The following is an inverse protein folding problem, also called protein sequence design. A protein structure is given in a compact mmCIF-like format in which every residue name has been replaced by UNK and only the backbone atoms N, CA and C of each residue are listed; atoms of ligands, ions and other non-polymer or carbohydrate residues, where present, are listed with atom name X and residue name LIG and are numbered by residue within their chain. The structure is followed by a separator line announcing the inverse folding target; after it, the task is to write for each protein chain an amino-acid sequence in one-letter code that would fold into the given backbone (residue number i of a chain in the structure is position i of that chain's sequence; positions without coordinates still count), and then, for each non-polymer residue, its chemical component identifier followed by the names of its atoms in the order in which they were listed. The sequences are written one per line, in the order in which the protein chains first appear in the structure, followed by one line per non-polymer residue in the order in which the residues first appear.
data_IF_338061784104
#
_entry.id   IF_338061784104
#
_cell.length_a   1.000
_cell.length_b   1.000
_cell.length_c   1.000
_cell.angle_alpha   90.00
_cell.angle_beta   90.00
_cell.angle_gamma   90.00
#
_symmetry.space_group_name_H-M   'P 1'
#
loop_
_entity.id
_entity.type
_entity.pdbx_description
1 polymer ?
#
# COMPACT_ATOMS: atom_id res chain seq x y z
N UNK A 1 -7.79 -10.12 -11.66
CA UNK A 1 -6.64 -9.50 -11.29
C UNK A 1 -6.32 -7.82 -10.86
N UNK A 2 -5.72 -7.94 -9.74
CA UNK A 2 -6.12 -6.55 -9.45
C UNK A 2 -4.25 -6.16 -9.23
N UNK A 3 -4.13 -4.61 -9.51
CA UNK A 3 -2.88 -4.08 -9.14
C UNK A 3 -2.76 -3.20 -8.14
N UNK A 4 -2.16 -3.28 -6.99
CA UNK A 4 -1.38 -2.05 -6.21
C UNK A 4 -0.14 -1.50 -6.35
N UNK A 5 -0.35 -0.95 -6.32
CA UNK A 5 1.25 0.37 -6.55
C UNK A 5 1.16 1.38 -5.27
N UNK A 6 2.64 1.43 -5.02
CA UNK A 6 2.50 2.35 -4.07
C UNK A 6 4.16 2.97 -4.39
N UNK A 7 3.81 4.06 -3.36
CA UNK A 7 5.12 5.30 -3.17
C UNK A 7 5.39 5.31 -1.86
N UNK A 8 6.63 5.45 -1.26
CA UNK A 8 7.26 6.39 -0.14
C UNK A 8 8.10 7.32 -1.00
N UNK A 9 8.01 8.06 -0.59
CA UNK A 9 8.43 9.91 -0.43
C UNK A 9 10.31 9.57 -0.53
N UNK A 10 10.79 9.83 -1.59
CA UNK A 10 12.23 9.52 -1.72
C UNK A 10 12.73 7.89 -2.15
N UNK A 11 11.62 7.18 -2.30
CA UNK A 11 11.77 5.84 -2.79
C UNK A 11 11.26 5.58 -3.93
N UNK A 12 11.28 4.38 -4.62
CA UNK A 12 11.03 3.71 -5.99
C UNK A 12 9.31 3.00 -5.74
N UNK A 13 9.16 3.46 -6.57
CA UNK A 13 7.50 3.27 -6.90
C UNK A 13 7.66 1.45 -6.76
N UNK A 14 7.21 1.02 -5.70
CA UNK A 14 6.96 -0.74 -5.75
C UNK A 14 5.22 -1.46 -6.48
N UNK A 15 4.86 -2.14 -7.44
CA UNK A 15 4.07 -2.99 -7.14
C UNK A 15 3.82 -4.58 -6.45
N UNK A 16 2.46 -4.81 -6.67
CA UNK A 16 2.16 -5.87 -6.40
C UNK A 16 0.96 -6.18 -7.27
N UNK A 17 0.95 -7.62 -7.86
CA UNK A 17 -0.31 -8.01 -8.92
C UNK A 17 -0.63 -9.27 -8.35
N UNK A 18 -1.99 -9.02 -8.50
CA UNK A 18 -2.76 -10.63 -7.74
C UNK A 18 -4.51 -10.65 -8.00
N UNK A 19 -4.79 -11.72 -6.82
CA UNK A 19 -6.16 -11.89 -7.21
C UNK A 19 -6.93 -11.73 -5.68
N UNK A 20 -6.59 -10.66 -4.75
CA UNK A 20 -6.88 -10.36 -3.12
C UNK A 20 -6.26 -8.93 -3.02
N UNK A 21 -7.26 -8.35 -2.37
CA UNK A 21 -6.74 -7.34 -1.16
C UNK A 21 -5.66 -7.22 0.19
N UNK A 22 -6.36 -8.27 0.39
CA UNK A 22 -5.58 -8.97 1.77
C UNK A 22 -3.98 -9.27 1.51
N UNK A 23 -4.05 -9.87 0.55
CA UNK A 23 -2.40 -10.62 0.40
C UNK A 23 -1.48 -9.20 -0.07
N UNK A 24 -2.56 -8.31 -1.09
CA UNK A 24 -1.62 -7.63 -1.63
C UNK A 24 -1.33 -5.91 -0.34
N UNK A 25 -2.26 -6.15 0.62
CA UNK A 25 -2.03 -4.83 1.58
C UNK A 25 -1.28 -5.80 2.70
N UNK A 26 -0.95 -6.63 2.62
CA UNK A 26 0.08 -7.37 3.84
C UNK A 26 1.35 -7.81 2.80
N UNK A 27 1.53 -8.12 1.80
CA UNK A 27 2.61 -7.01 0.61
C UNK A 27 3.03 -6.14 0.61
N UNK A 28 2.13 -4.83 0.90
CA UNK A 28 2.67 -3.46 1.01
C UNK A 28 3.16 -3.43 2.57
N UNK A 29 2.32 -3.73 3.46
CA UNK A 29 2.66 -3.55 4.93
C UNK A 29 4.47 -4.29 5.18
N UNK A 30 4.52 -5.72 4.90
CA UNK A 30 6.12 -6.24 4.87
C UNK A 30 6.69 -5.18 3.76
N UNK A 31 6.48 -4.72 2.84
CA UNK A 31 7.73 -4.32 1.78
C UNK A 31 7.77 -2.76 2.63
N UNK A 32 6.99 -1.75 2.89
CA UNK A 32 7.07 -0.77 3.19
C UNK A 32 7.54 -0.63 4.58
N UNK A 33 7.34 -1.72 5.71
CA UNK A 33 7.75 -2.00 7.21
C UNK A 33 9.39 -1.88 7.42
N UNK A 34 9.63 -2.92 6.14
CA UNK A 34 10.95 -3.10 6.00
C UNK A 34 11.96 -2.65 6.00
N UNK A 35 11.57 -1.43 4.41
CA UNK A 35 11.85 -0.35 4.18
C UNK A 35 12.64 0.89 5.20
N UNK A 36 11.57 1.07 6.01
CA UNK A 36 10.98 2.40 7.21
C UNK A 36 12.19 1.57 8.22
N UNK A 37 12.32 0.23 8.41
CA UNK A 37 12.75 -0.56 9.75
C UNK A 37 14.56 -0.35 9.18
N UNK A 38 14.84 -0.66 7.66
CA UNK A 38 16.00 -0.28 7.32
C UNK A 38 16.53 1.12 7.16
N UNK A 39 15.33 2.19 7.28
CA UNK A 39 16.12 3.74 7.23
C UNK A 39 17.16 4.04 7.88
N UNK A 40 17.55 3.56 9.42
CA UNK A 40 18.64 4.30 10.28
C UNK A 40 17.97 4.96 11.10
N UNK A 41 16.29 5.02 10.88
CA UNK A 41 15.83 5.48 12.16
C UNK A 41 15.81 5.08 13.63
N UNK A 42 15.65 5.74 14.85
CA UNK A 42 15.61 4.68 15.74
C UNK A 42 14.52 4.34 16.29
N UNK A 43 14.22 3.34 17.00
CA UNK A 43 13.31 2.12 16.59
C UNK A 43 11.84 2.91 17.32
N UNK A 44 11.71 3.88 18.13
CA UNK A 44 10.83 4.68 18.59
C UNK A 44 10.00 5.64 17.26
N UNK A 45 11.11 5.96 17.00
CA UNK A 45 10.43 6.86 15.18
C UNK A 45 9.82 6.24 14.16
N UNK A 46 10.63 4.85 13.81
CA UNK A 46 9.97 3.78 13.00
C UNK A 46 8.77 3.30 13.40
N UNK A 47 8.37 3.02 14.88
CA UNK A 47 7.10 2.54 15.51
C UNK A 47 6.08 3.67 15.33
N UNK A 48 6.13 4.69 15.30
CA UNK A 48 5.76 6.13 15.83
C UNK A 48 5.13 6.48 13.76
N UNK A 49 6.29 6.26 12.72
CA UNK A 49 5.79 6.08 11.43
C UNK A 49 4.77 4.94 11.26
N UNK A 50 4.82 3.82 11.48
CA UNK A 50 4.21 2.64 11.14
C UNK A 50 2.69 3.16 11.73
N UNK A 51 2.70 3.77 12.69
CA UNK A 51 1.18 4.02 13.56
C UNK A 51 0.55 5.13 12.96
N UNK A 52 0.98 6.14 12.25
CA UNK A 52 1.00 7.47 11.84
C UNK A 52 0.68 7.12 10.22
N UNK A 53 1.29 6.04 9.36
CA UNK A 53 1.21 6.27 8.05
C UNK A 53 0.71 4.96 7.49
N UNK A 54 1.27 3.95 8.02
CA UNK A 54 1.21 2.75 7.23
C UNK A 54 -0.09 2.25 7.80
N UNK A 55 0.11 1.98 8.95
CA UNK A 55 -1.50 1.70 9.69
C UNK A 55 -2.51 1.75 9.26
N UNK A 56 -2.73 3.13 8.89
CA UNK A 56 -4.23 3.99 8.60
C UNK A 56 -3.98 3.22 7.23
N UNK A 57 -3.06 3.55 6.71
CA UNK A 57 -3.11 3.33 4.86
C UNK A 57 -3.62 1.68 4.51
N UNK A 58 -3.13 0.53 5.48
CA UNK A 58 -3.30 -0.35 5.17
C UNK A 58 -4.94 -0.62 5.69
N UNK A 59 -5.08 -0.40 6.77
CA UNK A 59 -7.06 -0.18 7.03
C UNK A 59 -7.72 0.35 6.34
N UNK A 60 -7.79 1.67 5.59
CA UNK A 60 -8.03 2.20 4.15
C UNK A 60 -7.96 1.30 2.88
N UNK A 61 -6.73 1.20 2.66
CA UNK A 61 -7.30 0.04 1.60
C UNK A 61 -8.13 -0.95 2.17
N UNK A 62 -7.81 -2.11 2.98
CA UNK A 62 -8.35 -3.34 3.59
C UNK A 62 -10.22 -2.99 3.44
N UNK A 63 -10.42 -1.79 3.62
CA UNK A 63 -12.08 -1.39 3.88
C UNK A 63 -12.19 -0.15 2.30
N UNK A 64 -12.05 0.51 2.14
CA UNK A 64 -12.84 1.48 1.13
C UNK A 64 -11.89 1.32 -0.16
N UNK A 65 -10.62 0.75 -0.27
CA UNK A 65 -10.12 0.16 -1.37
C UNK A 65 -10.71 -1.23 -1.80
N UNK A 66 -10.70 -1.73 -0.92
CA UNK A 66 -12.01 -3.13 -1.47
C UNK A 66 -13.25 -2.77 -1.54
N UNK A 67 -13.91 -1.79 -1.08
CA UNK A 67 -14.90 -1.77 -1.31
C UNK A 67 -15.13 -0.89 -3.03
N UNK A 68 -14.05 -0.07 -3.27
CA UNK A 68 -14.23 0.54 -4.89
C UNK A 68 -13.93 -0.44 -5.59
N UNK A 69 -13.37 -1.52 -5.56
CA UNK A 69 -12.57 -2.68 -5.93
C UNK A 69 -13.93 -3.48 -6.79
N UNK A 70 -15.12 -3.42 -5.33
CA UNK A 70 -16.11 -4.65 -5.54
C UNK A 70 -17.03 -3.91 -6.65
N UNK A 71 -16.94 -2.38 -6.56
CA UNK A 71 -18.03 -1.29 -7.57
C UNK A 71 -16.59 -1.63 -9.28
N UNK A 72 -16.13 -2.81 -9.33
CA UNK A 72 -14.95 -1.84 -10.15
C UNK A 72 -14.49 -0.83 -10.14
N UNK A 73 -14.13 0.02 -9.33
CA UNK A 73 -13.36 1.03 -9.63
C UNK A 73 -12.11 1.01 -8.90
N UNK A 74 -11.34 2.01 -9.59
CA UNK A 74 -10.03 2.50 -8.96
C UNK A 74 -10.21 3.28 -7.37
N UNK A 75 -8.90 3.05 -6.33
CA UNK A 75 -8.91 3.36 -5.21
C UNK A 75 -7.64 3.93 -5.23
N UNK A 76 -7.55 5.47 -4.82
CA UNK A 76 -5.90 5.85 -4.01
C UNK A 76 -6.03 6.77 -2.52
N UNK A 77 -5.00 6.15 -1.54
CA UNK A 77 -5.20 7.30 -0.67
C UNK A 77 -3.83 7.86 -0.76
N UNK A 78 -3.04 8.94 0.23
CA UNK A 78 -2.15 9.50 0.50
C UNK A 78 -2.27 9.58 2.43
N UNK A 79 -1.37 9.04 3.10
CA UNK A 79 -1.24 9.45 4.09
C UNK A 79 0.82 9.84 4.29
N UNK A 80 0.38 11.19 4.64
CA UNK A 80 1.80 11.69 4.89
C UNK A 80 2.92 11.48 3.46
N UNK A 81 3.77 10.37 3.81
CA UNK A 81 4.85 10.12 3.21
C UNK A 81 4.42 8.73 2.05
N UNK A 82 3.33 8.56 2.05
CA UNK A 82 3.24 7.45 1.50
C UNK A 82 1.87 7.53 0.48
N UNK A 83 2.28 6.59 -0.64
CA UNK A 83 1.02 7.06 -1.71
C UNK A 83 0.50 5.64 -1.81
N UNK A 84 -0.93 5.15 -2.18
CA UNK A 84 -1.34 3.71 -2.05
C UNK A 84 -2.22 4.08 -3.56
N UNK A 85 -2.32 3.02 -4.87
CA UNK A 85 -3.29 3.18 -5.80
C UNK A 85 -3.62 1.44 -5.71
N UNK A 86 -5.05 1.63 -6.15
CA UNK A 86 -5.91 0.00 -6.55
C UNK A 86 -6.23 0.09 -7.40
N UNK A 87 -5.83 -0.57 -8.61
CA UNK A 87 -6.32 -0.53 -9.97
C UNK A 87 -6.86 -2.10 -10.15
N UNK A 88 -8.03 -2.18 -10.53
CA UNK A 88 -9.21 -3.63 -10.69
C UNK A 88 -8.93 -4.21 -12.38
N UNK A 89 -8.24 -3.12 -13.28
CA UNK A 89 -8.11 -2.90 -14.54
C UNK A 89 -6.52 -3.46 -14.65
N UNK A 90 -6.25 -4.13 -13.82
CA UNK A 90 -4.55 -5.05 -14.23
C UNK A 90 -5.30 -6.21 -15.23
N UNK A 91 -5.36 -6.09 -15.78
CA UNK A 91 -6.09 -7.01 -17.05
C UNK A 91 -4.53 -7.39 -18.22
N UNK A 92 -3.83 -8.54 -18.51
CA UNK A 92 -2.53 -9.13 -19.03
C UNK A 92 -2.58 -8.93 -20.58
N UNK A 93 -1.46 -8.03 -21.07
CA UNK A 93 -1.52 -7.42 -22.11
C UNK A 93 -1.40 -8.60 -22.86
N UNK A 94 -1.79 -8.92 -24.12
CA UNK A 94 -1.53 -9.82 -25.10
C UNK A 94 -0.61 -10.01 -25.46
#
# INVERSE_FOLDING_TARGET
MIKISWALMDVHVDEWIGEDVATGAAALEAKVGSVVGASGMKPEAVQDWREAFLTPTVEALRSQGAGALARGESWSTATGPLLVHLDPSAREFP
#
